data_IF_384612336059
#
_entry.id   IF_384612336059
#
_cell.length_a   1.000
_cell.length_b   1.000
_cell.length_c   1.000
_cell.angle_alpha   90.00
_cell.angle_beta   90.00
_cell.angle_gamma   90.00
#
_symmetry.space_group_name_H-M   'P 1'
#
loop_
_entity.id
_entity.type
_entity.pdbx_description
1 polymer ?
#
# COMPACT_ATOMS: atom_id res chain seq x y z
N UNK A 1 9.55 4.54 -17.96
CA UNK A 1 8.87 4.78 -16.88
C UNK A 1 9.73 4.24 -15.63
N UNK A 2 10.03 5.66 -14.65
CA UNK A 2 11.22 5.58 -13.65
C UNK A 2 10.17 4.90 -12.20
N UNK A 3 11.20 4.35 -11.63
CA UNK A 3 10.26 3.31 -10.30
C UNK A 3 11.43 3.24 -9.59
N UNK A 4 10.73 3.70 -8.28
CA UNK A 4 11.68 4.03 -7.20
C UNK A 4 11.05 3.23 -5.77
N UNK A 5 11.67 2.20 -5.13
CA UNK A 5 11.26 1.62 -3.80
C UNK A 5 11.78 2.26 -2.54
N UNK A 6 11.33 3.38 -1.48
CA UNK A 6 11.78 3.64 -0.73
C UNK A 6 11.08 3.32 0.86
N UNK A 7 11.97 3.16 1.19
CA UNK A 7 11.62 2.40 2.62
C UNK A 7 11.77 3.42 3.63
N UNK A 8 10.66 3.27 4.82
CA UNK A 8 10.43 3.83 6.24
C UNK A 8 10.67 2.57 7.11
N UNK A 9 11.94 3.45 7.83
CA UNK A 9 12.33 2.51 9.18
C UNK A 9 11.34 2.20 10.38
N UNK A 10 10.59 2.62 10.46
CA UNK A 10 9.85 2.47 11.75
C UNK A 10 8.48 1.73 11.54
N UNK A 11 7.57 2.07 10.84
CA UNK A 11 7.15 1.03 10.40
C UNK A 11 7.28 -0.55 9.28
N UNK A 12 8.47 -0.05 8.97
CA UNK A 12 9.29 -1.38 7.74
C UNK A 12 8.17 -1.37 6.59
N UNK A 13 7.60 -0.03 6.77
CA UNK A 13 6.70 0.01 5.25
C UNK A 13 7.79 0.82 3.80
N UNK A 14 6.97 0.26 2.66
CA UNK A 14 7.47 0.60 1.22
C UNK A 14 6.80 1.82 0.57
N UNK A 15 6.90 2.63 0.20
CA UNK A 15 6.87 3.77 -0.56
C UNK A 15 7.17 3.33 -1.81
N UNK A 16 6.21 3.58 -2.89
CA UNK A 16 6.56 3.35 -4.49
C UNK A 16 6.64 4.53 -5.49
N UNK A 17 7.36 4.77 -5.52
CA UNK A 17 7.39 5.72 -6.78
C UNK A 17 7.00 5.30 -8.13
N UNK A 18 6.10 5.78 -9.16
CA UNK A 18 6.28 5.85 -10.41
C UNK A 18 5.99 7.29 -11.31
N UNK A 19 6.82 7.31 -12.50
CA UNK A 19 7.04 8.02 -13.11
C UNK A 19 7.26 8.06 -14.77
N UNK A 20 5.82 9.09 -15.30
CA UNK A 20 6.19 8.78 -16.65
C UNK A 20 6.80 9.31 -17.29
N UNK A 21 7.79 8.66 -17.98
CA UNK A 21 9.29 10.19 -18.78
C UNK A 21 8.74 10.59 -19.34
N UNK A 22 7.63 10.48 -20.56
CA UNK A 22 6.55 11.42 -21.48
C UNK A 22 6.36 12.47 -21.10
N UNK A 23 5.56 12.29 -19.47
CA UNK A 23 4.49 13.54 -19.14
C UNK A 23 5.12 14.02 -18.30
N UNK A 24 6.11 13.50 -17.21
CA UNK A 24 6.66 14.00 -16.29
C UNK A 24 5.86 13.91 -14.68
N UNK A 25 4.75 13.25 -14.92
CA UNK A 25 3.65 12.75 -13.92
C UNK A 25 4.64 11.90 -13.22
N UNK A 26 3.88 11.65 -12.12
CA UNK A 26 4.80 10.93 -10.81
C UNK A 26 3.63 10.40 -9.84
N UNK A 27 3.32 9.38 -9.55
CA UNK A 27 2.64 8.63 -8.41
C UNK A 27 3.52 8.38 -7.40
N UNK A 28 2.96 8.19 -6.25
CA UNK A 28 3.50 7.42 -5.22
C UNK A 28 2.45 6.70 -4.36
N UNK A 29 2.77 5.63 -4.37
CA UNK A 29 1.86 4.27 -3.48
C UNK A 29 2.34 4.44 -2.04
N UNK A 30 1.28 4.55 -1.23
CA UNK A 30 1.09 4.26 0.05
C UNK A 30 2.61 5.60 1.11
N UNK A 31 2.31 6.25 0.60
CA UNK A 31 3.44 7.52 1.49
C UNK A 31 3.22 7.35 2.88
N UNK A 32 4.45 7.36 3.32
CA UNK A 32 4.68 7.42 5.24
C UNK A 32 4.57 9.04 5.12
N UNK A 33 3.97 9.22 6.02
CA UNK A 33 4.27 10.68 6.90
C UNK A 33 5.25 11.51 7.43
N UNK A 34 5.92 10.56 7.58
CA UNK A 34 7.34 10.64 8.37
C UNK A 34 8.49 10.97 7.71
N UNK A 35 8.25 10.54 6.05
CA UNK A 35 9.16 10.65 5.04
C UNK A 35 8.93 11.68 4.11
N UNK A 36 7.87 12.62 3.72
CA UNK A 36 7.27 13.50 3.12
C UNK A 36 8.56 13.87 2.33
N UNK A 37 9.33 14.95 3.22
CA UNK A 37 10.66 15.38 2.77
C UNK A 37 11.29 14.89 1.89
N UNK A 38 11.81 13.89 2.82
CA UNK A 38 12.25 12.71 1.68
C UNK A 38 11.87 12.57 0.83
N UNK A 39 11.01 12.15 -0.10
CA UNK A 39 9.88 11.65 -0.88
C UNK A 39 10.08 13.22 -1.91
N UNK A 40 9.73 14.17 -1.03
CA UNK A 40 9.98 16.09 -2.23
C UNK A 40 11.03 15.99 -2.69
N UNK A 41 12.29 16.51 -1.71
CA UNK A 41 13.64 16.30 -2.19
C UNK A 41 13.97 15.43 -3.00
N UNK A 42 13.49 14.30 -3.16
CA UNK A 42 13.35 12.86 -4.05
C UNK A 42 13.15 13.34 -5.74
N UNK A 43 12.37 13.88 -5.62
CA UNK A 43 11.23 14.04 -6.76
C UNK A 43 11.78 15.94 -6.83
N UNK A 44 12.23 16.77 -6.15
CA UNK A 44 13.20 17.66 -6.99
C UNK A 44 14.42 17.68 -7.58
N UNK A 45 15.00 16.83 -6.83
CA UNK A 45 16.47 16.09 -7.09
C UNK A 45 16.54 15.46 -8.93
N UNK A 46 15.24 14.67 -9.13
CA UNK A 46 14.76 14.17 -10.04
C UNK A 46 13.96 15.23 -11.38
N UNK A 47 13.52 16.35 -10.93
CA UNK A 47 13.05 17.15 -11.74
C UNK A 47 11.83 16.84 -12.28
N UNK A 48 11.08 16.33 -11.63
CA UNK A 48 9.42 14.92 -11.11
C UNK A 48 8.74 15.74 -10.46
N UNK A 49 6.95 15.64 -11.47
CA UNK A 49 6.00 16.79 -10.35
C UNK A 49 5.42 15.55 -9.87
N UNK A 50 5.33 15.43 -8.39
CA UNK A 50 3.73 14.19 -7.98
C UNK A 50 2.99 14.77 -8.84
N UNK A 51 1.98 14.68 -8.80
CA UNK A 51 0.43 14.50 -9.33
C UNK A 51 -0.68 13.60 -8.58
N UNK A 52 -0.07 12.49 -8.11
CA UNK A 52 -1.22 11.77 -7.39
C UNK A 52 -0.38 11.28 -6.21
N UNK A 53 -1.43 10.78 -5.06
CA UNK A 53 -0.81 9.75 -4.44
C UNK A 53 -2.10 8.68 -4.59
N UNK A 54 -1.43 7.05 -4.23
CA UNK A 54 -2.78 6.20 -5.02
C UNK A 54 -2.41 5.55 -2.92
N UNK A 55 -3.11 4.84 -2.00
CA UNK A 55 -3.42 4.15 -1.31
C UNK A 55 -3.82 3.01 -1.66
N UNK A 56 -3.31 1.93 -1.10
CA UNK A 56 -3.93 0.22 -1.24
C UNK A 56 -4.79 0.15 -0.10
N UNK A 57 -4.68 0.75 0.62
CA UNK A 57 -5.85 0.52 2.16
C UNK A 57 -5.81 1.42 3.28
N UNK A 58 -6.70 1.78 4.28
CA UNK A 58 -6.38 2.49 5.54
C UNK A 58 -5.42 2.13 6.21
N UNK A 59 -4.29 2.02 6.52
CA UNK A 59 -3.18 1.48 6.89
C UNK A 59 -3.47 1.56 8.96
N UNK A 60 -2.88 0.69 9.57
CA UNK A 60 -2.69 0.72 10.75
C UNK A 60 -1.87 0.67 11.48
N UNK A 61 -0.75 1.01 10.99
CA UNK A 61 0.86 1.25 11.33
C UNK A 61 1.57 2.25 11.12
N UNK A 62 1.32 3.37 10.52
CA UNK A 62 1.64 4.47 9.89
C UNK A 62 0.41 5.42 9.65
N UNK A 63 0.65 6.70 9.90
CA UNK A 63 -0.18 7.72 9.32
C UNK A 63 0.47 8.19 7.93
N UNK A 64 -0.33 7.84 6.67
CA UNK A 64 0.09 8.51 5.34
C UNK A 64 0.27 9.97 5.12
N UNK A 65 1.27 10.20 4.46
CA UNK A 65 1.71 11.45 3.91
C UNK A 65 0.92 12.22 2.76
N UNK A 66 -0.61 11.84 2.46
CA UNK A 66 -0.98 11.98 1.50
C UNK A 66 -1.52 13.30 1.67
N UNK A 67 -2.48 13.89 2.98
CA UNK A 67 -2.90 15.21 3.12
C UNK A 67 -1.42 16.45 2.76
N UNK A 68 -0.56 16.25 3.83
CA UNK A 68 0.62 16.95 3.63
C UNK A 68 0.68 16.98 2.27
N UNK A 69 1.61 15.72 1.52
CA UNK A 69 1.93 16.03 0.05
C UNK A 69 0.77 17.01 -0.94
N UNK A 70 -0.54 17.00 -0.95
CA UNK A 70 -1.42 17.91 -1.43
C UNK A 70 -1.05 18.95 -0.97
N UNK A 71 -1.23 19.14 -0.01
CA UNK A 71 -0.93 20.65 0.85
C UNK A 71 0.09 21.13 -0.22
N UNK A 72 1.20 20.57 -0.56
CA UNK A 72 2.59 21.14 -0.60
C UNK A 72 2.52 21.37 -2.33
N UNK A 73 2.03 20.14 -3.37
CA UNK A 73 2.27 19.90 -4.71
C UNK A 73 1.17 19.77 -5.20
N UNK A 74 0.13 20.44 -4.60
CA UNK A 74 -1.53 20.41 -5.33
C UNK A 74 -1.76 19.04 -6.19
N UNK A 75 -1.01 17.88 -5.32
CA UNK A 75 -1.64 16.60 -5.94
C UNK A 75 -2.87 15.76 -5.59
N UNK A 76 -3.45 15.24 -6.53
CA UNK A 76 -4.62 14.32 -6.15
C UNK A 76 -4.62 12.89 -5.15
N UNK A 77 -5.62 12.49 -4.51
CA UNK A 77 -5.53 11.86 -3.23
C UNK A 77 -6.46 10.73 -4.02
N UNK A 78 -5.74 9.64 -4.32
CA UNK A 78 -6.66 8.23 -4.89
C UNK A 78 -6.55 7.25 -3.91
N UNK A 79 -7.97 6.56 -3.74
CA UNK A 79 -7.33 5.25 -2.74
C UNK A 79 -8.66 4.61 -3.42
N UNK A 80 -9.28 3.49 -2.61
CA UNK A 80 -10.35 2.27 -2.20
C UNK A 80 -11.64 3.23 -2.36
N UNK A 81 -12.91 2.99 -3.61
CA UNK A 81 -13.74 3.44 -3.99
C UNK A 81 -14.32 3.58 -2.64
N UNK A 82 -14.72 2.18 -1.93
CA UNK A 82 -15.56 1.43 -1.34
C UNK A 82 -15.09 2.20 0.57
N UNK A 83 -13.96 2.84 0.60
CA UNK A 83 -13.67 3.82 1.92
C UNK A 83 -14.54 4.80 1.93
N UNK A 84 -15.02 5.52 1.09
CA UNK A 84 -15.90 6.20 0.45
C UNK A 84 -15.26 8.10 1.72
N UNK A 85 -14.08 7.69 1.79
CA UNK A 85 -13.22 9.03 2.63
C UNK A 85 -13.63 10.86 2.13
N UNK A 86 -13.67 11.45 2.75
CA UNK A 86 -14.04 12.60 2.47
C UNK A 86 -13.43 13.40 2.03
N UNK A 87 -11.78 12.83 2.16
CA UNK A 87 -10.63 13.72 1.60
C UNK A 87 -10.20 13.15 0.49
N UNK A 88 -10.58 12.12 -0.24
CA UNK A 88 -10.19 11.58 -1.27
C UNK A 88 -10.55 11.90 -2.71
N UNK A 89 -9.75 12.69 -3.74
CA UNK A 89 -10.00 13.20 -5.02
C UNK A 89 -10.61 11.81 -5.86
N UNK A 90 -9.90 11.00 -6.08
CA UNK A 90 -10.31 9.65 -6.91
C UNK A 90 -10.34 8.43 -6.16
N UNK A 91 -11.88 7.96 -6.07
CA UNK A 91 -12.09 6.45 -5.94
C UNK A 91 -11.40 5.52 -6.32
N UNK A 92 -10.83 4.29 -6.76
CA UNK A 92 -10.26 3.27 -7.55
C UNK A 92 -11.12 2.33 -7.06
N UNK A 93 -11.33 1.74 -8.04
CA UNK A 93 -12.05 0.07 -8.04
C UNK A 93 -11.63 -0.87 -9.08
N UNK A 94 -11.95 -1.89 -8.65
CA UNK A 94 -11.45 -3.09 -10.08
C UNK A 94 -12.04 -2.86 -11.19
N UNK A 95 -11.40 -3.05 -12.37
CA UNK A 95 -11.88 -2.71 -13.99
C UNK A 95 -11.80 -1.46 -14.51
N UNK A 96 -11.31 -0.57 -13.55
CA UNK A 96 -11.28 0.92 -14.08
C UNK A 96 -10.01 1.11 -13.91
N UNK A 97 -9.44 1.28 -14.91
CA UNK A 97 -7.88 1.37 -14.83
C UNK A 97 -7.37 2.75 -14.48
N UNK A 98 -6.20 2.62 -13.59
CA UNK A 98 -5.75 4.31 -13.26
C UNK A 98 -4.56 4.49 -13.99
N UNK A 99 -4.99 5.74 -14.39
CA UNK A 99 -4.11 6.52 -15.67
C UNK A 99 -2.87 7.73 -15.29
N UNK A 100 -2.36 7.33 -15.86
CA UNK A 100 -0.39 7.90 -14.93
C UNK A 100 0.25 8.09 -16.89
N UNK A 101 -0.28 9.03 -17.04
CA UNK A 101 0.54 9.24 -18.35
C UNK A 101 0.30 8.31 -19.25
N UNK A 102 0.66 7.86 -19.82
CA UNK A 102 1.04 6.56 -20.41
C UNK A 102 1.00 5.53 -19.85
N UNK A 103 1.45 5.27 -18.31
CA UNK A 103 1.40 4.07 -17.72
C UNK A 103 -0.05 3.93 -17.01
N UNK A 104 -0.79 2.45 -17.77
CA UNK A 104 -2.02 2.42 -16.91
C UNK A 104 -1.82 1.38 -15.76
N UNK A 105 -2.53 1.14 -14.66
CA UNK A 105 -2.18 0.69 -13.56
C UNK A 105 -3.89 0.13 -12.98
N UNK A 106 -3.84 -1.14 -13.09
CA UNK A 106 -5.38 -1.93 -12.84
C UNK A 106 -5.37 -2.14 -11.41
N UNK A 107 -6.17 -1.54 -10.86
CA UNK A 107 -6.63 -1.93 -9.53
C UNK A 107 -7.24 -2.96 -9.49
N UNK A 108 -6.68 -3.89 -8.34
CA UNK A 108 -7.28 -5.43 -8.30
C UNK A 108 -7.74 -5.46 -6.91
N UNK A 109 -9.54 -5.41 -6.83
CA UNK A 109 -10.02 -5.71 -5.42
C UNK A 109 -9.70 -6.79 -4.36
N UNK A 110 -9.12 -6.27 -3.73
CA UNK A 110 -7.81 -7.77 -2.79
C UNK A 110 -8.16 -7.76 -1.35
N UNK A 111 -10.10 -7.48 -0.89
CA UNK A 111 -10.45 -8.20 0.74
C UNK A 111 -9.49 -9.15 1.01
N UNK A 112 -9.42 -8.47 2.97
CA UNK A 112 -9.40 -9.77 3.71
C UNK A 112 -8.38 -9.30 4.96
N UNK A 113 -6.96 -8.65 4.09
CA UNK A 113 -6.62 -7.59 5.56
C UNK A 113 -7.27 -6.81 5.80
N UNK A 114 -8.17 -5.84 4.77
CA UNK A 114 -9.03 -4.95 5.25
C UNK A 114 -9.89 -5.50 4.13
N UNK A 115 -11.16 -4.87 4.76
CA UNK A 115 -12.11 -5.10 3.84
C UNK A 115 -12.45 -4.80 2.44
N UNK A 116 -11.67 -3.14 2.32
CA UNK A 116 -11.58 -2.87 1.31
C UNK A 116 -10.06 -2.40 0.52
N UNK A 117 -9.45 -3.29 1.04
CA UNK A 117 -7.95 -3.81 0.40
C UNK A 117 -8.13 -3.93 -1.25
N UNK A 118 -7.16 -2.62 -1.98
CA UNK A 118 -6.43 -3.17 -3.07
C UNK A 118 -5.22 -3.20 -3.33
N UNK A 119 -5.21 -4.10 -4.06
CA UNK A 119 -3.83 -4.39 -4.52
C UNK A 119 -4.03 -3.15 -6.09
N UNK A 120 -2.58 -2.80 -6.33
CA UNK A 120 -2.64 -2.31 -8.65
C UNK A 120 -1.32 -3.17 -9.15
N UNK A 121 -1.78 -3.69 -10.64
CA UNK A 121 -0.52 -4.76 -11.15
C UNK A 121 -0.89 -3.67 -12.19
N UNK A 122 0.72 -3.53 -12.51
CA UNK A 122 1.39 -3.25 -13.53
C UNK A 122 1.61 -4.06 -14.55
N UNK A 123 0.85 -4.17 -15.13
CA UNK A 123 1.52 -5.06 -16.81
C UNK A 123 1.89 -4.63 -17.95
N UNK A 124 2.69 -5.03 -18.24
CA UNK A 124 3.11 -4.61 -19.61
C UNK A 124 3.81 -5.97 -20.53
N UNK A 125 4.26 -5.70 -21.83
CA UNK A 125 4.86 -7.11 -22.67
C UNK A 125 5.59 -6.98 -22.04
N UNK A 126 7.08 -6.47 -21.25
CA UNK A 126 8.48 -6.40 -20.92
C UNK A 126 8.01 -7.46 -19.69
N UNK A 127 7.42 -6.72 -18.50
CA UNK A 127 7.62 -7.06 -17.17
C UNK A 127 5.89 -7.01 -16.73
N UNK A 128 5.68 -7.85 -15.69
CA UNK A 128 4.25 -7.34 -14.55
C UNK A 128 4.81 -7.00 -13.07
N UNK A 129 4.33 -6.16 -12.50
CA UNK A 129 4.56 -5.57 -11.46
C UNK A 129 3.48 -5.73 -10.65
N UNK A 130 3.48 -6.30 -9.11
CA UNK A 130 2.46 -6.51 -8.58
C UNK A 130 2.14 -5.53 -7.08
N UNK A 131 1.94 -4.41 -6.86
CA UNK A 131 1.85 -3.51 -5.83
C UNK A 131 1.02 -4.44 -4.78
N UNK A 132 1.26 -5.09 -4.03
CA UNK A 132 0.43 -5.84 -3.27
C UNK A 132 -0.32 -5.72 -1.72
N UNK A 133 0.05 -4.32 -1.15
CA UNK A 133 -0.15 -3.91 -0.39
C UNK A 133 0.08 -4.74 0.65
N UNK A 134 -0.91 -5.47 1.20
CA UNK A 134 -0.64 -6.21 2.71
C UNK A 134 -1.42 -6.99 2.79
N UNK A 135 -2.04 -7.50 1.43
CA UNK A 135 -2.75 -8.85 0.87
C UNK A 135 -1.85 -9.69 0.75
N UNK A 136 -0.49 -9.62 -0.08
CA UNK A 136 0.67 -10.45 -0.03
C UNK A 136 2.16 -10.15 0.17
N UNK A 137 2.81 -10.35 1.35
CA UNK A 137 3.72 -10.30 1.65
C UNK A 137 5.08 -11.28 1.30
N UNK A 138 5.97 -11.32 1.25
CA UNK A 138 7.17 -12.41 1.30
C UNK A 138 7.46 -13.07 2.19
N UNK A 139 7.22 -14.02 2.17
CA UNK A 139 7.10 -15.37 2.62
C UNK A 139 5.96 -15.70 3.77
N UNK A 140 4.98 -14.61 3.57
CA UNK A 140 4.09 -13.84 4.63
C UNK A 140 2.87 -13.41 3.86
N UNK A 141 1.60 -13.58 4.46
CA UNK A 141 0.63 -11.98 4.15
C UNK A 141 0.20 -11.17 5.60
N UNK A 142 -0.54 -10.21 5.31
CA UNK A 142 -1.36 -9.89 6.02
C UNK A 142 -2.24 -10.50 7.24
N UNK A 143 -2.63 -9.67 8.28
CA UNK A 143 -2.94 -9.96 9.58
C UNK A 143 -4.72 -9.98 9.10
N UNK A 144 -5.38 -10.80 9.53
CA UNK A 144 -7.04 -10.77 9.07
C UNK A 144 -8.01 -10.32 10.69
N UNK A 145 -6.76 -9.65 11.66
CA UNK A 145 -7.68 -9.97 12.96
C UNK A 145 -8.06 -8.39 12.96
N UNK A 146 -7.89 -7.34 12.17
CA UNK A 146 -8.34 -5.93 12.70
C UNK A 146 -9.78 -5.66 11.43
N UNK A 147 -9.62 -4.34 11.25
CA UNK A 147 -10.27 -3.87 10.18
C UNK A 147 -11.13 -4.62 8.91
N UNK A 148 -12.38 -5.29 9.75
CA UNK A 148 -13.28 -5.99 9.20
C UNK A 148 -12.37 -7.19 8.41
N UNK A 149 -10.99 -7.68 8.60
CA UNK A 149 -10.42 -8.29 7.69
C UNK A 149 -11.02 -10.21 7.68
N UNK A 150 -10.70 -10.86 7.38
CA UNK A 150 -11.03 -12.14 6.86
C UNK A 150 -10.03 -13.01 6.38
N UNK A 151 -9.84 -14.14 6.69
CA UNK A 151 -8.70 -14.99 6.37
C UNK A 151 -9.61 -15.63 5.22
N UNK A 152 -10.76 -15.99 4.90
CA UNK A 152 -11.20 -16.57 3.64
C UNK A 152 -11.35 -15.71 2.73
N UNK A 153 -11.43 -14.39 2.77
CA UNK A 153 -11.24 -13.83 1.76
C UNK A 153 -10.30 -13.30 1.10
N UNK A 154 -9.30 -13.43 1.87
CA UNK A 154 -7.57 -13.14 1.98
C UNK A 154 -7.42 -14.27 1.28
N UNK A 155 -7.78 -15.61 1.55
CA UNK A 155 -7.48 -16.57 0.73
C UNK A 155 -7.58 -16.71 -0.83
N UNK A 156 -8.92 -16.35 -1.12
CA UNK A 156 -9.75 -16.21 -2.14
C UNK A 156 -8.85 -14.75 -2.87
N UNK A 157 -9.08 -14.43 -2.46
CA UNK A 157 -7.87 -12.58 -3.27
C UNK A 157 -6.49 -12.94 -3.42
N UNK A 158 -5.72 -14.19 -2.70
CA UNK A 158 -4.49 -14.53 -3.18
C UNK A 158 -4.70 -15.34 -4.43
N UNK A 159 -5.31 -16.46 -4.43
CA UNK A 159 -5.88 -17.15 -5.27
C UNK A 159 -6.17 -16.97 -6.49
N UNK A 160 -7.39 -16.30 -6.52
CA UNK A 160 -8.32 -15.39 -7.69
C UNK A 160 -7.31 -14.98 -8.10
N UNK A 161 -6.45 -13.70 -7.22
CA UNK A 161 -6.05 -12.81 -8.18
C UNK A 161 -4.77 -12.58 -8.39
N UNK A 162 -4.20 -13.10 -7.77
CA UNK A 162 -2.50 -12.98 -7.59
C UNK A 162 -2.21 -14.16 -8.12
N UNK A 163 -2.43 -15.62 -7.58
CA UNK A 163 -1.88 -17.41 -8.14
C UNK A 163 -2.02 -17.40 -9.26
N UNK A 164 -2.82 -16.34 -10.15
CA UNK A 164 -3.29 -17.00 -11.41
C UNK A 164 -2.45 -15.99 -12.52
N UNK A 165 -1.50 -15.15 -11.65
CA UNK A 165 -0.75 -14.20 -12.95
C UNK A 165 0.28 -14.93 -13.17
N UNK A 166 1.37 -14.51 -14.19
CA UNK A 166 2.88 -15.52 -14.17
C UNK A 166 3.34 -15.17 -13.12
N UNK A 167 4.03 -16.83 -13.08
CA UNK A 167 5.21 -16.85 -12.03
C UNK A 167 6.38 -16.00 -12.06
N UNK A 168 6.31 -15.13 -13.04
CA UNK A 168 7.98 -13.80 -13.22
C UNK A 168 7.10 -12.48 -12.48
N UNK A 169 5.85 -12.39 -12.78
CA UNK A 169 5.21 -11.03 -11.97
C UNK A 169 6.00 -11.13 -10.49
N UNK A 170 6.75 -9.46 -10.98
CA UNK A 170 7.51 -9.51 -9.32
C UNK A 170 6.18 -8.99 -8.74
N UNK A 171 6.40 -9.23 -7.32
CA UNK A 171 5.76 -8.44 -6.28
C UNK A 171 6.46 -7.37 -5.45
N UNK A 172 5.92 -6.60 -4.93
CA UNK A 172 6.05 -5.17 -4.14
C UNK A 172 4.96 -4.96 -3.14
N UNK A 173 5.22 -5.62 -1.90
CA UNK A 173 4.85 -5.92 -1.05
C UNK A 173 4.88 -4.13 -0.30
N UNK A 174 3.52 -4.06 0.57
CA UNK A 174 3.75 -2.69 1.24
C UNK A 174 4.92 -2.65 2.76
N UNK A 175 5.57 -4.24 2.93
CA UNK A 175 6.15 -4.17 4.27
C UNK A 175 6.93 -5.52 4.25
N UNK A 176 8.35 -5.34 4.38
CA UNK A 176 9.18 -6.37 4.60
C UNK A 176 10.20 -5.93 6.07
N UNK A 177 10.24 -7.43 6.83
CA UNK A 177 10.92 -7.28 8.07
C UNK A 177 11.99 -7.95 8.21
N UNK A 178 12.82 -8.43 6.50
CA UNK A 178 13.70 -9.21 6.33
C UNK A 178 14.94 -8.49 5.43
N UNK A 179 14.57 -7.26 4.62
CA UNK A 179 15.09 -6.51 4.02
C UNK A 179 15.43 -7.55 2.31
N UNK A 180 14.50 -8.12 2.09
CA UNK A 180 14.32 -9.12 0.62
C UNK A 180 13.41 -7.92 0.06
N UNK A 181 13.01 -7.08 -0.09
CA UNK A 181 13.49 -6.10 -0.67
C UNK A 181 11.30 -6.43 -1.89
N UNK A 182 11.58 -8.05 -2.80
CA UNK A 182 10.43 -8.42 -3.69
C UNK A 182 10.58 -9.48 -3.73
N UNK A 183 9.55 -10.29 -4.65
CA UNK A 183 9.20 -11.73 -4.54
C UNK A 183 8.75 -11.51 -5.85
N UNK A 184 8.29 -12.92 -6.35
CA UNK A 184 7.40 -13.29 -7.40
C UNK A 184 6.50 -14.30 -6.82
N UNK A 185 5.35 -14.25 -8.12
CA UNK A 185 4.01 -14.79 -7.79
C UNK A 185 4.79 -16.51 -7.62
N UNK A 186 5.80 -17.15 -8.03
CA UNK A 186 6.00 -18.49 -8.52
C UNK A 186 6.44 -18.85 -7.16
N UNK A 187 7.75 -17.95 -6.52
CA UNK A 187 7.97 -18.15 -5.29
C UNK A 187 6.94 -18.07 -4.23
N UNK A 188 5.83 -17.65 -3.73
CA UNK A 188 4.99 -17.36 -3.15
C UNK A 188 4.13 -18.11 -3.58
N UNK A 189 3.41 -18.69 -4.25
CA UNK A 189 3.12 -20.13 -4.75
C UNK A 189 3.39 -21.11 -4.16
N UNK A 190 5.12 -21.71 -4.37
CA UNK A 190 6.01 -22.69 -3.79
C UNK A 190 6.39 -22.73 -2.29
N UNK A 191 6.64 -21.29 -1.53
CA UNK A 191 7.58 -21.15 -0.82
C UNK A 191 7.00 -20.77 0.91
N UNK A 192 5.79 -19.70 0.73
CA UNK A 192 5.42 -18.55 1.53
C UNK A 192 4.89 -19.81 2.40
N UNK A 193 4.99 -19.53 3.66
CA UNK A 193 4.55 -19.65 5.07
C UNK A 193 3.27 -20.37 5.32
N UNK A 194 2.70 -19.54 4.67
CA UNK A 194 1.17 -19.06 5.15
C UNK A 194 0.31 -19.56 4.43
N UNK A 195 0.59 -19.06 2.96
CA UNK A 195 -0.72 -18.88 1.99
C UNK A 195 -0.05 -20.08 0.45
N UNK A 196 1.40 -20.51 0.84
CA UNK A 196 1.66 -21.15 -0.41
C UNK A 196 2.08 -22.75 -0.07
N UNK A 197 2.51 -23.61 -0.97
CA UNK A 197 2.81 -25.18 -1.12
C UNK A 197 1.17 -25.46 -1.10
N UNK A 198 0.22 -25.25 -2.26
CA UNK A 198 -0.51 -25.29 -1.96
C UNK A 198 -1.46 -25.73 -0.67
N UNK A 199 -1.81 -24.76 -0.18
CA UNK A 199 -2.13 -25.29 1.09
C UNK A 199 -3.85 -24.85 1.34
N UNK A 200 -4.82 -25.95 1.45
CA UNK A 200 -6.19 -25.18 1.55
C UNK A 200 -6.81 -24.25 2.29
N UNK A 201 -7.94 -24.24 1.99
CA UNK A 201 -8.43 -22.53 2.44
C UNK A 201 -8.75 -23.10 4.24
N UNK A 202 -8.62 -24.35 4.59
CA UNK A 202 -8.79 -24.91 5.87
C UNK A 202 -7.47 -24.66 6.56
N UNK A 203 -6.44 -25.16 6.21
CA UNK A 203 -5.39 -25.08 6.87
C UNK A 203 -4.93 -23.33 7.13
N UNK A 204 -4.92 -22.69 5.92
CA UNK A 204 -4.97 -21.05 5.72
C UNK A 204 -5.59 -20.49 7.17
N UNK A 205 -7.20 -20.88 7.09
CA UNK A 205 -7.80 -20.42 7.88
C UNK A 205 -7.03 -20.79 9.74
N UNK A 206 -6.73 -22.12 9.73
CA UNK A 206 -6.31 -22.55 11.05
C UNK A 206 -4.83 -21.53 11.31
N UNK A 207 -3.94 -21.52 10.29
CA UNK A 207 -2.98 -20.87 10.66
C UNK A 207 -2.94 -19.34 11.09
N UNK A 208 -3.82 -18.76 10.14
CA UNK A 208 -4.44 -17.31 10.38
C UNK A 208 -4.78 -16.94 11.79
N UNK A 209 -6.01 -17.99 12.50
CA UNK A 209 -6.66 -18.04 13.52
C UNK A 209 -5.25 -18.32 14.89
N UNK A 210 -4.33 -19.07 14.74
CA UNK A 210 -3.77 -19.26 15.28
C UNK A 210 -1.89 -18.33 15.74
N UNK A 211 -2.30 -17.33 14.69
CA UNK A 211 -1.42 -15.81 14.88
C UNK A 211 -1.38 -15.74 16.19
N UNK A 212 -0.43 -15.56 17.08
CA UNK A 212 -0.45 -14.54 18.13
C UNK A 212 0.56 -13.42 17.97
N UNK A 213 -0.46 -12.06 17.48
CA UNK A 213 0.56 -10.91 16.86
C UNK A 213 0.30 -9.82 17.79
N UNK A 214 1.22 -9.33 17.78
CA UNK A 214 1.03 -8.57 18.86
C UNK A 214 -0.24 -6.83 18.43
N UNK A 215 -0.89 -6.23 19.49
CA UNK A 215 -1.51 -5.10 18.77
C UNK A 215 -0.73 -3.85 18.23
N UNK A 216 -1.20 -3.43 16.79
CA UNK A 216 -0.73 -2.42 15.99
C UNK A 216 -0.47 -0.99 16.85
N UNK A 217 0.83 -1.03 17.47
CA UNK A 217 1.08 0.28 18.18
C UNK A 217 -0.04 1.21 17.78
N UNK A 218 0.46 1.60 16.33
CA UNK A 218 -0.06 2.87 16.22
C UNK A 218 -1.62 3.18 15.84
N UNK A 219 -2.21 1.82 15.76
CA UNK A 219 -3.96 2.02 14.90
C UNK A 219 -4.76 2.77 16.02
N UNK A 220 -5.01 3.10 17.34
CA UNK A 220 -5.55 3.85 17.69
C UNK A 220 -5.34 5.68 17.36
N UNK A 221 -4.61 5.91 16.47
CA UNK A 221 -4.23 7.54 15.84
C UNK A 221 -4.35 7.12 14.20
N UNK A 222 -3.66 6.09 14.15
CA UNK A 222 -2.97 6.03 12.18
C UNK A 222 -4.46 5.88 11.37
N UNK A 223 -5.46 4.57 12.13
CA UNK A 223 -6.88 4.13 11.24
C UNK A 223 -7.91 5.64 11.26
N UNK A 224 -8.05 6.42 12.82
CA UNK A 224 -8.82 7.60 12.41
C UNK A 224 -7.84 8.59 11.73
N UNK A 225 -6.80 8.60 11.58
CA UNK A 225 -5.84 10.14 11.07
C UNK A 225 -5.91 9.29 9.40
N UNK A 226 -6.18 8.12 9.14
CA UNK A 226 -6.32 7.54 7.41
C UNK A 226 -7.23 7.75 7.24
N UNK A 227 -8.01 7.58 7.80
CA UNK A 227 -9.80 8.17 7.21
C UNK A 227 -10.02 9.55 6.91
N UNK A 228 -9.47 10.35 7.32
CA UNK A 228 -8.86 11.85 6.73
C UNK A 228 -7.56 11.99 6.43
N UNK A 229 -6.84 10.68 5.44
CA UNK A 229 -6.28 10.83 4.24
C UNK A 229 -4.70 11.45 5.20
N UNK A 230 -4.15 10.85 6.51
CA UNK A 230 -3.41 11.18 7.59
C UNK A 230 -3.22 12.19 8.03
N UNK A 231 -4.32 13.53 8.06
CA UNK A 231 -4.63 14.59 9.24
C UNK A 231 -4.92 13.72 10.51
N UNK A 232 -3.62 14.57 11.06
CA UNK A 232 -3.14 14.25 12.50
C UNK A 232 -4.08 14.35 13.72
N UNK A 233 -4.69 13.12 14.33
CA UNK A 233 -5.82 13.63 14.95
C UNK A 233 -5.00 14.23 16.55
N UNK A 234 -5.63 14.04 17.60
CA UNK A 234 -5.53 15.10 18.79
C UNK A 234 -4.82 14.13 19.87
N UNK A 235 -4.46 12.62 20.08
CA UNK A 235 -4.29 12.10 19.99
C UNK A 235 -3.04 11.30 20.01
N UNK A 236 -2.31 11.81 18.81
CA UNK A 236 -1.58 11.50 18.59
C UNK A 236 -0.03 11.82 19.56
N UNK A 237 0.52 10.54 20.04
CA UNK A 237 1.83 11.01 21.03
C UNK A 237 2.66 12.54 21.17
N UNK A 238 2.84 13.12 21.59
CA UNK A 238 3.35 13.52 21.58
C UNK A 238 5.12 14.09 21.29
N UNK A 239 5.81 13.07 21.19
CA UNK A 239 7.01 12.67 20.19
C UNK A 239 6.25 12.59 18.33
N UNK A 240 5.55 12.72 17.89
CA UNK A 240 4.95 12.70 16.62
C UNK A 240 4.05 14.01 16.76
N UNK A 241 3.94 15.03 17.71
CA UNK A 241 3.11 16.26 17.63
C UNK A 241 3.98 17.10 16.46
N UNK A 242 5.16 17.04 16.55
CA UNK A 242 6.25 18.37 16.12
C UNK A 242 5.96 17.75 14.35
N UNK A 243 6.20 16.68 13.43
CA UNK A 243 5.16 16.08 12.06
C UNK A 243 4.22 16.48 12.26
N UNK A 244 2.92 16.51 12.74
CA UNK A 244 1.75 16.89 12.76
C UNK A 244 1.59 18.77 12.69
N UNK A 245 2.39 19.83 13.84
CA UNK A 245 2.11 21.00 14.14
C UNK A 245 2.65 21.67 12.85
N UNK A 246 3.41 21.32 11.92
CA UNK A 246 3.96 21.70 10.68
C UNK A 246 2.46 21.68 9.62
N UNK A 247 1.92 20.89 9.93
CA UNK A 247 0.37 21.03 8.74
C UNK A 247 -0.45 22.25 9.46
N UNK A 248 -0.36 23.21 10.64
CA UNK A 248 -1.18 24.00 10.58
C UNK A 248 -0.61 25.01 10.43
N UNK A 249 0.44 25.44 9.57
CA UNK A 249 0.28 26.88 9.29
C UNK A 249 -0.05 26.90 8.18
N UNK A 250 -0.93 26.73 6.87
CA UNK A 250 -0.50 26.61 6.27
C UNK A 250 -2.58 26.84 5.96
#
# INVERSE_FOLDING_TARGET
MLFKQLFELESSTYTYMLACEESGKTLLIDPVLETVDRDLQLLQEMGLKLTHVLETHIHADHLTGALKLRTITDCKIAGPALDNLPCRDIGVQEGEPFILGSIQINPLFTPGHTDHHHAYLLANNIESRLFSGDALLIDSCGRTDFQHGSPEDLYKSIHEKFFILPDDTIVFPCHDYAGKFSTTIGLEKSENSRIGNNRTLREFISIMNSLDLPFPKKMDYAVPGNELCGKCPDNVPDEKSKICSEDKQG
#
